data_IF_841134357677
#
_entry.id   IF_841134357677
#
_cell.length_a   1.000
_cell.length_b   1.000
_cell.length_c   1.000
_cell.angle_alpha   90.00
_cell.angle_beta   90.00
_cell.angle_gamma   90.00
#
_symmetry.space_group_name_H-M   'P 1'
#
loop_
_entity.id
_entity.type
_entity.pdbx_description
1 polymer ?
#
# COMPACT_ATOMS: atom_id res chain seq x y z
N UNK A 1 1.32 -72.05 4.55
CA UNK A 1 1.28 -70.83 3.85
C UNK A 1 1.30 -69.88 4.94
N UNK A 2 2.55 -68.64 5.24
CA UNK A 2 2.62 -67.70 5.95
C UNK A 2 2.99 -66.61 4.51
N UNK A 3 1.59 -65.50 5.15
CA UNK A 3 1.23 -64.37 4.41
C UNK A 3 2.29 -62.99 4.93
N UNK A 4 2.81 -62.59 4.13
CA UNK A 4 3.73 -61.28 4.79
C UNK A 4 3.26 -60.18 4.26
N UNK A 5 2.60 -59.48 5.10
CA UNK A 5 2.27 -57.94 5.08
C UNK A 5 3.21 -57.20 4.82
N UNK A 6 3.36 -56.03 3.81
CA UNK A 6 4.09 -54.92 3.99
C UNK A 6 3.55 -53.84 4.20
N UNK A 7 3.50 -53.45 5.43
CA UNK A 7 2.69 -51.73 5.92
C UNK A 7 3.49 -50.89 5.17
N UNK A 8 2.73 -50.16 4.11
CA UNK A 8 3.90 -48.78 3.09
C UNK A 8 3.18 -47.86 4.55
N UNK A 9 4.32 -47.27 4.71
CA UNK A 9 4.59 -45.82 5.41
C UNK A 9 4.23 -45.09 4.37
N UNK A 10 3.48 -44.39 4.26
CA UNK A 10 3.22 -42.90 3.46
C UNK A 10 3.85 -42.16 4.07
N UNK A 11 4.99 -41.52 3.77
CA UNK A 11 5.46 -40.51 4.87
C UNK A 11 4.75 -38.96 3.81
N UNK A 12 3.95 -38.16 4.47
CA UNK A 12 3.48 -37.01 3.81
C UNK A 12 4.86 -36.21 4.35
N UNK A 13 5.52 -35.58 3.27
CA UNK A 13 6.29 -34.52 3.16
C UNK A 13 5.33 -33.27 3.10
N UNK A 14 5.19 -32.51 4.38
CA UNK A 14 5.01 -31.09 4.58
C UNK A 14 5.62 -30.56 3.63
N UNK A 15 5.63 -30.18 2.98
CA UNK A 15 6.72 -28.84 2.00
C UNK A 15 6.43 -27.76 2.30
N UNK A 16 6.64 -27.41 3.44
CA UNK A 16 6.65 -25.92 3.77
C UNK A 16 7.69 -24.89 3.10
N UNK A 17 6.90 -25.00 1.64
CA UNK A 17 7.30 -24.03 0.96
C UNK A 17 7.48 -22.43 1.44
N UNK A 18 8.51 -21.63 2.48
CA UNK A 18 8.74 -20.88 3.08
C UNK A 18 9.05 -19.93 1.50
N UNK A 19 7.79 -19.23 0.75
CA UNK A 19 8.22 -18.55 -0.54
C UNK A 19 8.52 -17.14 0.22
N UNK A 20 10.36 -17.13 0.15
CA UNK A 20 10.63 -16.06 0.22
C UNK A 20 10.39 -15.24 -1.15
N UNK A 21 10.26 -13.87 -0.86
CA UNK A 21 10.04 -13.22 -1.82
C UNK A 21 11.73 -13.15 -2.35
N UNK A 22 11.23 -12.51 -3.87
CA UNK A 22 12.75 -12.69 -4.54
C UNK A 22 13.19 -11.30 -4.07
N UNK A 23 14.97 -11.33 -3.99
CA UNK A 23 15.83 -10.38 -3.51
C UNK A 23 15.80 -9.36 -4.81
N UNK A 24 15.27 -9.66 -5.85
CA UNK A 24 15.21 -8.62 -7.16
C UNK A 24 14.03 -7.18 -6.81
N UNK A 25 12.88 -7.68 -6.00
CA UNK A 25 12.27 -6.10 -5.75
C UNK A 25 12.86 -5.22 -4.96
N UNK A 26 13.55 -5.94 -3.99
CA UNK A 26 14.07 -4.85 -3.09
C UNK A 26 15.61 -4.22 -3.97
N UNK A 27 16.26 -4.08 -4.66
CA UNK A 27 17.27 -3.90 -5.53
C UNK A 27 16.46 -2.82 -6.65
N UNK A 28 15.43 -3.25 -7.23
CA UNK A 28 14.59 -2.53 -7.69
C UNK A 28 13.98 -1.10 -7.04
N UNK A 29 13.78 -1.44 -5.61
CA UNK A 29 13.38 -0.32 -5.16
C UNK A 29 14.05 0.76 -4.40
N UNK A 30 15.18 0.33 -4.17
CA UNK A 30 15.97 0.90 -3.25
C UNK A 30 16.56 1.76 -4.55
N UNK A 31 17.15 1.37 -5.71
CA UNK A 31 17.72 2.09 -6.72
C UNK A 31 16.77 3.36 -7.31
N UNK A 32 15.35 2.83 -7.22
CA UNK A 32 14.63 3.66 -7.39
C UNK A 32 14.86 5.29 -6.72
N UNK A 33 14.47 4.88 -5.10
CA UNK A 33 14.88 5.61 -4.36
C UNK A 33 15.95 6.25 -4.21
N UNK A 34 16.48 5.91 -4.11
CA UNK A 34 18.55 6.36 -3.92
C UNK A 34 18.48 7.29 -4.98
N UNK A 35 17.54 6.98 -6.26
CA UNK A 35 17.85 8.31 -7.43
C UNK A 35 17.13 8.82 -6.94
N UNK A 36 15.68 9.24 -6.60
CA UNK A 36 15.08 10.29 -6.02
C UNK A 36 15.74 11.43 -4.84
N UNK A 37 16.22 10.20 -4.14
CA UNK A 37 16.72 11.06 -3.14
C UNK A 37 18.55 11.42 -2.96
N UNK A 38 19.29 10.96 -3.98
CA UNK A 38 20.51 11.25 -4.51
C UNK A 38 21.49 10.73 -3.23
N UNK A 39 21.13 9.60 -2.71
CA UNK A 39 21.19 9.19 -1.46
C UNK A 39 21.29 7.65 -1.35
N UNK A 40 21.94 6.63 -1.28
CA UNK A 40 21.68 5.34 -0.84
C UNK A 40 20.86 5.27 0.08
N UNK A 41 19.19 4.06 -0.11
CA UNK A 41 18.70 4.34 0.78
C UNK A 41 18.48 3.16 0.94
N UNK A 42 18.33 2.20 2.37
CA UNK A 42 18.42 0.53 2.57
C UNK A 42 16.82 0.47 2.60
N UNK A 43 16.62 -0.94 2.13
CA UNK A 43 15.77 -1.80 1.75
C UNK A 43 15.75 -3.34 2.44
N UNK A 44 14.98 -3.75 3.04
CA UNK A 44 14.54 -4.56 3.57
C UNK A 44 13.39 -5.72 3.50
N UNK A 45 14.05 -7.02 2.42
CA UNK A 45 13.23 -7.92 1.74
C UNK A 45 13.50 -9.21 3.05
N UNK A 46 12.30 -10.27 2.45
CA UNK A 46 12.35 -11.59 3.58
C UNK A 46 12.61 -11.69 4.78
N UNK A 47 13.78 -12.38 4.97
CA UNK A 47 13.64 -12.55 6.91
C UNK A 47 14.23 -11.23 7.26
N UNK A 48 14.70 -10.60 7.05
CA UNK A 48 15.05 -9.29 7.63
C UNK A 48 13.72 -8.63 7.87
N UNK A 49 12.50 -8.92 7.13
CA UNK A 49 11.36 -8.63 7.61
C UNK A 49 10.72 -8.72 9.06
N UNK A 50 11.03 -9.64 9.39
CA UNK A 50 11.06 -10.59 10.64
C UNK A 50 10.70 -10.30 12.14
N UNK A 51 11.38 -8.75 12.31
CA UNK A 51 11.55 -7.94 12.87
C UNK A 51 10.91 -6.85 12.81
N UNK A 52 10.15 -6.37 11.74
CA UNK A 52 8.87 -5.59 11.88
C UNK A 52 7.34 -6.50 12.50
N UNK A 53 6.87 -5.29 12.88
CA UNK A 53 5.55 -5.70 13.78
C UNK A 53 4.57 -4.65 12.89
N UNK A 54 3.79 -5.39 12.11
CA UNK A 54 2.72 -4.86 10.73
C UNK A 54 1.41 -5.47 10.87
N UNK A 55 0.34 -5.02 11.32
CA UNK A 55 -0.75 -5.49 10.88
C UNK A 55 -1.55 -5.11 9.10
N UNK A 56 -1.31 -6.19 8.69
CA UNK A 56 -1.81 -5.93 6.83
C UNK A 56 -3.09 -6.05 6.85
N UNK A 57 -4.10 -5.40 5.71
CA UNK A 57 -5.34 -5.72 5.50
C UNK A 57 -5.06 -7.87 4.80
N UNK A 58 -6.57 -7.90 5.06
CA UNK A 58 -6.50 -9.73 4.26
C UNK A 58 -6.19 -9.03 2.80
N UNK A 59 -5.39 -10.45 2.37
CA UNK A 59 -5.04 -10.30 1.08
C UNK A 59 -3.81 -9.55 0.50
N UNK A 60 -2.99 -8.93 1.63
CA UNK A 60 -1.96 -8.12 1.49
C UNK A 60 -0.93 -8.81 2.62
N UNK A 61 0.36 -8.49 2.01
CA UNK A 61 1.66 -8.78 3.03
C UNK A 61 3.16 -8.12 2.58
N UNK A 62 3.36 -7.26 4.03
CA UNK A 62 4.91 -7.04 4.00
C UNK A 62 6.03 -7.58 2.43
N UNK A 63 6.36 -6.81 1.48
CA UNK A 63 7.07 -8.08 0.66
C UNK A 63 8.62 -6.88 0.56
N UNK A 64 8.38 -5.68 0.84
CA UNK A 64 10.14 -4.55 1.24
C UNK A 64 9.62 -3.39 1.87
N UNK A 65 10.31 -3.07 3.22
CA UNK A 65 10.26 -1.69 3.70
C UNK A 65 11.50 -1.57 3.33
N UNK A 66 11.79 0.03 2.75
CA UNK A 66 12.88 0.67 2.30
C UNK A 66 12.64 2.39 3.00
N UNK A 67 13.94 2.36 3.39
CA UNK A 67 14.00 4.41 3.89
C UNK A 67 13.36 4.03 5.40
N UNK A 68 13.42 3.54 5.90
CA UNK A 68 12.66 2.90 7.10
C UNK A 68 13.45 4.49 8.41
N UNK A 69 12.94 5.07 9.05
CA UNK A 69 13.60 6.33 9.87
C UNK A 69 12.48 6.70 10.77
N UNK A 70 13.20 6.25 12.29
CA UNK A 70 12.44 7.37 13.39
C UNK A 70 11.76 8.68 13.20
N UNK A 71 11.86 9.32 14.32
CA UNK A 71 10.92 10.65 14.09
C UNK A 71 12.50 11.66 14.12
N UNK A 72 13.17 11.05 14.30
CA UNK A 72 14.62 12.15 14.77
C UNK A 72 15.58 11.88 13.24
N UNK A 73 15.15 11.04 12.34
CA UNK A 73 15.88 10.58 10.64
C UNK A 73 16.57 9.56 10.77
N UNK A 74 16.72 9.11 11.95
CA UNK A 74 17.60 7.88 11.99
C UNK A 74 17.32 6.66 11.29
N UNK A 75 18.31 6.13 10.76
CA UNK A 75 17.93 4.92 9.97
C UNK A 75 17.30 3.59 11.04
N UNK A 76 17.04 2.80 10.67
CA UNK A 76 16.13 1.86 11.88
C UNK A 76 16.98 0.59 11.11
N UNK A 77 17.71 -0.32 11.27
CA UNK A 77 18.55 -1.57 10.87
C UNK A 77 17.35 -2.81 11.21
N UNK A 78 16.37 -3.20 10.43
CA UNK A 78 15.50 -4.43 10.50
C UNK A 78 16.58 -5.90 10.70
N UNK A 79 17.89 -5.94 10.63
CA UNK A 79 18.44 -7.37 10.67
C UNK A 79 18.73 -7.36 12.18
N UNK A 80 18.54 -5.76 12.94
CA UNK A 80 19.21 -5.81 14.28
C UNK A 80 17.96 -5.27 15.54
N UNK A 81 17.54 -4.22 15.00
CA UNK A 81 16.51 -4.12 15.40
C UNK A 81 15.06 -4.41 15.48
N UNK A 82 14.26 -4.56 16.39
CA UNK A 82 12.25 -4.85 16.14
C UNK A 82 11.85 -3.04 16.12
N UNK A 83 10.74 -2.97 15.24
CA UNK A 83 10.46 -1.89 14.90
C UNK A 83 8.49 -2.27 14.43
N UNK A 84 7.62 -1.17 14.89
CA UNK A 84 6.62 -1.61 14.90
C UNK A 84 5.82 -0.04 14.20
N UNK A 85 5.00 -0.72 12.84
CA UNK A 85 4.18 0.30 12.06
C UNK A 85 3.09 0.32 12.80
N UNK A 86 2.37 -0.35 13.71
CA UNK A 86 1.11 -0.56 14.35
C UNK A 86 1.07 0.84 15.97
N UNK A 87 2.32 0.74 16.13
CA UNK A 87 1.85 1.56 17.08
C UNK A 87 2.75 2.88 17.03
N UNK A 88 2.70 3.87 17.85
CA UNK A 88 2.95 5.19 17.86
C UNK A 88 4.32 5.07 18.78
N UNK A 89 5.12 6.11 18.15
CA UNK A 89 6.49 5.98 19.64
C UNK A 89 5.31 7.01 20.71
N UNK A 90 6.38 6.86 21.94
CA UNK A 90 6.26 7.72 23.57
C UNK A 90 5.46 8.98 23.21
N UNK A 91 6.22 9.72 21.98
CA UNK A 91 5.92 11.12 21.98
C UNK A 91 5.23 11.29 20.91
N UNK A 92 4.11 9.85 20.39
CA UNK A 92 2.83 9.73 19.13
C UNK A 92 3.29 10.30 17.99
N UNK A 93 4.57 9.84 17.56
CA UNK A 93 4.96 9.44 16.23
C UNK A 93 4.83 8.26 15.44
N UNK A 94 4.93 7.99 13.98
CA UNK A 94 4.78 6.75 13.60
C UNK A 94 6.51 7.24 12.79
N UNK A 95 6.83 5.54 12.57
CA UNK A 95 8.04 5.30 11.74
C UNK A 95 7.68 6.25 10.60
N UNK A 96 8.74 6.19 9.95
CA UNK A 96 8.77 7.11 8.46
C UNK A 96 9.72 6.03 7.29
N UNK A 97 8.92 5.75 6.11
CA UNK A 97 9.21 4.89 4.94
C UNK A 97 8.74 4.78 3.88
N UNK A 98 8.78 3.62 2.96
CA UNK A 98 8.44 3.56 2.10
C UNK A 98 8.18 1.61 1.94
N UNK A 99 6.55 1.33 2.00
CA UNK A 99 6.11 -0.01 2.12
C UNK A 99 5.53 -0.44 1.21
N UNK A 100 6.21 -1.06 0.47
CA UNK A 100 5.49 -2.26 -0.73
C UNK A 100 4.79 -3.64 -0.08
N UNK A 101 4.09 -3.86 -0.35
CA UNK A 101 2.64 -4.66 -0.09
C UNK A 101 2.59 -5.14 -1.48
N UNK A 102 2.56 -6.63 -1.27
CA UNK A 102 2.52 -7.86 -2.74
C UNK A 102 0.91 -8.13 -2.04
N UNK A 103 0.17 -8.52 -3.16
CA UNK A 103 -1.09 -8.93 -3.01
C UNK A 103 -2.56 -8.12 -3.53
N UNK A 104 -3.35 -8.29 -3.34
CA UNK A 104 -4.66 -7.66 -3.16
C UNK A 104 -5.32 -7.03 -2.26
N UNK A 105 -6.24 -6.08 -2.05
CA UNK A 105 -7.15 -6.02 -1.55
C UNK A 105 -8.36 -5.00 -1.95
N UNK A 106 -9.73 -5.66 -2.08
CA UNK A 106 -11.01 -5.36 -2.03
C UNK A 106 -11.74 -4.28 -1.37
N UNK A 107 -11.65 -2.87 -1.78
CA UNK A 107 -12.14 -2.00 -0.72
C UNK A 107 -13.49 -1.00 -1.65
N UNK A 108 -14.47 -0.80 -0.65
CA UNK A 108 -15.18 0.03 -1.05
C UNK A 108 -15.72 1.02 -0.90
N UNK A 109 -15.88 2.20 -1.28
CA UNK A 109 -15.98 3.72 -0.79
C UNK A 109 -16.11 4.81 -2.01
N UNK A 110 -15.61 6.41 -1.29
CA UNK A 110 -16.25 7.22 -3.09
C UNK A 110 -14.71 7.14 -3.59
N UNK A 111 -14.66 7.73 -5.11
CA UNK A 111 -13.64 8.39 -5.32
C UNK A 111 -13.92 9.64 -5.98
N UNK A 112 -13.06 10.39 -6.09
CA UNK A 112 -13.44 11.96 -6.72
C UNK A 112 -12.35 12.89 -7.03
N UNK A 113 -12.48 13.62 -7.26
CA UNK A 113 -11.19 14.15 -7.32
C UNK A 113 -11.63 15.48 -6.42
N UNK A 114 -10.53 16.06 -6.05
CA UNK A 114 -10.37 16.93 -4.21
C UNK A 114 -9.64 18.36 -5.38
N UNK A 115 -10.60 19.30 -5.13
CA UNK A 115 -10.13 20.47 -5.49
C UNK A 115 -8.87 21.37 -4.94
N UNK A 116 -7.38 20.58 -5.56
CA UNK A 116 -6.05 21.57 -4.95
C UNK A 116 -5.33 21.76 -6.79
N UNK A 117 -4.32 22.72 -6.52
CA UNK A 117 -3.87 23.04 -7.58
C UNK A 117 -3.27 22.08 -8.86
N UNK A 118 -3.09 20.94 -8.19
CA UNK A 118 -2.64 19.78 -9.14
C UNK A 118 -4.00 18.51 -9.57
N UNK A 119 -4.85 19.02 -9.02
CA UNK A 119 -6.08 17.74 -9.25
C UNK A 119 -6.43 16.68 -8.59
N UNK A 120 -5.59 16.48 -7.67
CA UNK A 120 -5.57 14.66 -7.35
C UNK A 120 -6.40 13.95 -6.67
N UNK A 121 -6.80 13.06 -8.06
CA UNK A 121 -7.77 11.58 -7.75
C UNK A 121 -7.46 11.12 -6.92
N UNK A 122 -8.42 11.03 -5.71
CA UNK A 122 -8.16 10.28 -4.33
C UNK A 122 -9.39 9.00 -4.48
N UNK A 123 -9.29 8.29 -3.93
CA UNK A 123 -10.02 6.96 -3.40
C UNK A 123 -9.97 6.99 -1.71
N UNK A 124 -11.47 7.24 -1.20
CA UNK A 124 -11.79 7.02 0.27
C UNK A 124 -12.53 6.06 0.60
N UNK A 125 -12.10 5.19 1.65
CA UNK A 125 -12.56 4.05 2.05
C UNK A 125 -13.54 4.57 3.28
N UNK A 126 -14.57 3.74 3.71
CA UNK A 126 -15.51 3.78 4.77
C UNK A 126 -14.55 3.50 5.88
N UNK A 127 -13.68 4.23 6.63
CA UNK A 127 -13.05 3.69 7.94
C UNK A 127 -13.62 3.99 9.58
N UNK A 128 -14.26 3.09 10.00
CA UNK A 128 -14.63 3.25 11.26
C UNK A 128 -13.67 2.55 12.38
N UNK A 129 -12.64 3.54 12.35
CA UNK A 129 -11.12 3.04 13.22
C UNK A 129 -10.81 3.61 14.46
N UNK A 130 -11.67 3.72 15.23
CA UNK A 130 -10.95 4.52 16.53
C UNK A 130 -10.04 3.70 17.50
N UNK A 131 -10.09 2.21 17.01
CA UNK A 131 -9.04 1.30 17.79
C UNK A 131 -8.02 0.51 16.84
N UNK A 132 -8.25 1.03 15.72
CA UNK A 132 -7.20 -0.07 14.88
C UNK A 132 -5.70 -0.05 14.79
N UNK A 133 -4.96 -0.64 14.92
CA UNK A 133 -3.15 -0.50 14.49
C UNK A 133 -3.33 0.62 13.49
N UNK A 134 -2.15 1.77 14.03
CA UNK A 134 -2.23 2.75 13.01
C UNK A 134 -1.44 2.61 11.71
N UNK A 135 -1.10 1.62 11.36
CA UNK A 135 -0.74 1.23 10.05
C UNK A 135 -1.90 0.95 9.15
N UNK A 136 -2.98 0.35 9.67
CA UNK A 136 -4.34 0.35 8.74
C UNK A 136 -4.98 1.75 8.53
N UNK A 137 -4.83 2.68 8.84
CA UNK A 137 -5.12 4.12 8.78
C UNK A 137 -4.61 4.71 7.19
N UNK A 138 -3.57 3.99 6.80
CA UNK A 138 -3.21 4.13 5.63
C UNK A 138 -4.15 3.70 4.70
N UNK A 139 -5.13 2.45 4.87
CA UNK A 139 -6.01 2.43 4.03
C UNK A 139 -7.09 2.91 3.75
N UNK A 140 -7.18 3.95 4.62
CA UNK A 140 -8.55 4.88 4.44
C UNK A 140 -8.73 6.10 3.19
N UNK A 141 -7.55 6.12 2.60
CA UNK A 141 -7.03 7.42 1.69
C UNK A 141 -6.44 6.64 0.52
N UNK A 142 -6.57 6.68 -0.53
CA UNK A 142 -5.51 6.18 -1.58
C UNK A 142 -5.30 7.64 -2.62
N UNK A 143 -4.26 8.00 -2.94
CA UNK A 143 -4.15 8.64 -3.94
C UNK A 143 -4.05 8.04 -5.59
N UNK A 144 -4.78 8.55 -6.44
CA UNK A 144 -4.51 8.02 -7.66
C UNK A 144 -4.38 8.86 -8.76
N UNK A 145 -2.99 8.37 -8.93
CA UNK A 145 -2.32 9.94 -9.70
C UNK A 145 -1.91 9.38 -11.15
N UNK A 146 -2.63 8.34 -11.43
CA UNK A 146 -2.11 8.28 -13.48
C UNK A 146 -3.56 8.60 -14.20
N UNK A 147 -3.01 9.07 -15.39
CA UNK A 147 -4.03 9.16 -16.13
C UNK A 147 -4.94 7.95 -16.79
N UNK A 148 -4.18 6.60 -16.68
CA UNK A 148 -4.51 5.41 -16.37
C UNK A 148 -5.65 4.86 -15.71
N UNK A 149 -5.24 5.27 -14.34
CA UNK A 149 -6.15 4.81 -13.71
C UNK A 149 -7.77 6.07 -13.74
N UNK A 150 -7.79 7.41 -13.83
CA UNK A 150 -8.57 7.88 -14.23
C UNK A 150 -9.45 7.38 -15.31
N UNK A 151 -8.61 7.00 -16.47
CA UNK A 151 -9.58 5.82 -18.01
C UNK A 151 -10.28 4.60 -16.92
N UNK A 152 -9.62 4.00 -15.96
CA UNK A 152 -10.36 2.75 -15.79
C UNK A 152 -11.60 3.24 -14.68
N UNK A 153 -11.72 4.10 -13.71
CA UNK A 153 -12.28 4.54 -12.99
C UNK A 153 -13.81 4.84 -13.96
N UNK A 154 -13.48 5.82 -15.05
CA UNK A 154 -14.14 6.43 -16.17
C UNK A 154 -15.08 7.66 -15.51
N UNK A 155 -14.28 8.21 -14.43
CA UNK A 155 -14.50 9.72 -13.72
C UNK A 155 -14.34 10.45 -14.97
N UNK A 156 -15.28 11.37 -15.18
CA UNK A 156 -15.28 12.37 -16.48
C UNK A 156 -13.47 13.42 -15.99
N UNK A 157 -12.58 12.84 -17.05
CA UNK A 157 -11.17 13.91 -17.01
C UNK A 157 -12.12 15.27 -16.33
N UNK A 158 -11.08 16.24 -16.02
CA UNK A 158 -10.65 17.44 -15.43
C UNK A 158 -11.39 17.98 -16.69
N UNK A 159 -12.35 18.92 -17.12
CA UNK A 159 -12.81 19.65 -18.12
C UNK A 159 -12.01 21.21 -17.98
N UNK A 160 -10.90 21.35 -18.64
CA UNK A 160 -10.25 23.04 -18.43
C UNK A 160 -10.92 23.52 -19.39
N UNK A 161 -11.95 22.94 -19.79
CA UNK A 161 -13.10 24.27 -21.02
C UNK A 161 -13.17 25.49 -19.59
N UNK A 162 -12.63 26.97 -20.25
CA UNK A 162 -12.58 27.74 -19.32
C UNK A 162 -12.00 27.86 -18.05
N UNK A 163 -11.08 26.58 -17.49
CA UNK A 163 -9.88 26.93 -16.67
C UNK A 163 -11.04 26.53 -15.05
N UNK A 164 -12.36 26.34 -15.45
CA UNK A 164 -13.43 25.33 -13.82
C UNK A 164 -12.90 24.20 -13.66
N UNK A 165 -12.71 24.38 -12.39
CA UNK A 165 -12.09 22.62 -11.67
C UNK A 165 -13.52 22.11 -11.34
N UNK A 166 -14.23 21.47 -11.96
CA UNK A 166 -15.36 20.40 -11.42
C UNK A 166 -15.49 19.36 -10.47
N UNK A 167 -15.60 19.50 -9.30
CA UNK A 167 -15.60 18.28 -8.08
C UNK A 167 -16.83 17.11 -8.94
N UNK A 168 -16.47 15.83 -9.16
CA UNK A 168 -16.90 14.90 -8.83
C UNK A 168 -16.95 13.74 -7.93
N UNK A 169 -17.78 12.98 -7.30
CA UNK A 169 -17.59 11.53 -7.23
C UNK A 169 -18.54 10.74 -7.65
N UNK A 170 -18.08 9.17 -7.44
CA UNK A 170 -18.31 8.12 -7.81
C UNK A 170 -18.28 7.23 -6.16
N UNK A 171 -19.18 6.11 -6.00
CA UNK A 171 -18.97 4.98 -5.54
C UNK A 171 -18.85 4.06 -6.45
N UNK A 172 -17.90 3.58 -5.16
CA UNK A 172 -16.93 2.51 -6.13
C UNK A 172 -16.48 1.35 -5.20
N UNK A 173 -16.64 0.19 -5.93
CA UNK A 173 -15.93 -0.96 -5.39
C UNK A 173 -14.45 -1.69 -6.48
N UNK A 174 -13.46 -1.15 -5.62
CA UNK A 174 -12.07 -1.68 -6.03
C UNK A 174 -11.15 -2.71 -6.06
N UNK A 175 -10.29 -3.25 -6.24
CA UNK A 175 -9.42 -3.99 -6.28
C UNK A 175 -7.70 -3.39 -6.49
N UNK A 176 -7.64 -3.26 -5.08
CA UNK A 176 -6.10 -2.34 -5.16
C UNK A 176 -5.10 -3.60 -5.59
N UNK A 177 -4.30 -3.75 -6.32
CA UNK A 177 -3.11 -4.37 -6.23
C UNK A 177 -1.56 -3.74 -6.16
N UNK A 178 -0.92 -4.66 -5.35
CA UNK A 178 0.32 -4.18 -4.86
C UNK A 178 0.52 -2.62 -4.27
N UNK A 179 -0.34 -2.81 -3.29
CA UNK A 179 -0.33 -1.42 -3.21
C UNK A 179 1.13 -0.82 -2.14
N UNK A 180 1.49 0.74 -2.42
CA UNK A 180 2.69 1.17 -1.83
C UNK A 180 2.09 2.16 -0.77
N UNK A 181 2.74 1.81 0.27
CA UNK A 181 2.88 3.33 1.72
C UNK A 181 3.67 3.89 1.86
N UNK A 182 3.63 5.10 1.13
CA UNK A 182 4.69 6.42 1.94
C UNK A 182 4.23 6.71 3.18
N UNK A 183 4.94 6.56 4.47
CA UNK A 183 5.34 7.12 5.39
C UNK A 183 6.18 8.08 5.91
N UNK A 184 5.80 9.76 5.29
CA UNK A 184 6.60 10.72 5.41
C UNK A 184 5.29 12.37 5.88
N UNK A 185 6.46 13.00 6.29
CA UNK A 185 5.90 14.63 6.75
C UNK A 185 5.21 15.21 5.55
N UNK A 186 5.56 14.67 4.28
CA UNK A 186 5.45 15.63 3.31
C UNK A 186 4.10 15.40 2.16
N UNK A 187 4.05 16.33 1.33
CA UNK A 187 3.11 15.81 -0.08
C UNK A 187 3.08 14.68 -0.62
N UNK A 188 3.96 13.42 -0.06
CA UNK A 188 4.56 12.51 -1.12
C UNK A 188 3.79 11.05 -0.20
N UNK A 189 3.42 11.74 1.12
CA UNK A 189 2.78 10.60 2.02
C UNK A 189 1.39 10.04 1.61
N UNK A 190 1.29 8.95 2.08
CA UNK A 190 0.14 7.97 1.80
C UNK A 190 -0.01 7.04 1.22
N UNK A 191 -0.65 6.26 0.47
CA UNK A 191 -1.09 5.11 -0.23
C UNK A 191 -1.21 5.34 -1.51
N UNK A 192 -0.81 4.31 -2.51
CA UNK A 192 -0.60 4.32 -3.84
C UNK A 192 -0.78 2.85 -4.39
N UNK A 193 -1.50 2.85 -5.26
CA UNK A 193 -1.97 1.67 -6.09
C UNK A 193 -0.67 1.41 -7.27
N UNK A 194 0.07 0.57 -7.49
CA UNK A 194 0.59 -0.08 -8.66
C UNK A 194 -0.47 -0.57 -9.67
N UNK A 195 -1.72 -0.84 -9.19
CA UNK A 195 -2.73 -1.21 -10.55
C UNK A 195 -4.13 -1.28 -9.93
N UNK A 196 -5.20 -1.01 -10.44
CA UNK A 196 -6.07 -0.76 -9.96
C UNK A 196 -7.12 -1.77 -10.82
N UNK A 197 -8.31 -2.41 -10.44
CA UNK A 197 -9.65 -3.18 -10.68
C UNK A 197 -10.91 -3.02 -10.29
N UNK A 198 -11.23 -2.29 -11.53
CA UNK A 198 -12.76 -1.39 -10.70
C UNK A 198 -13.52 -2.84 -10.86
N UNK A 199 -14.28 -2.79 -10.31
CA UNK A 199 -15.62 -3.96 -9.49
C UNK A 199 -17.27 -3.57 -10.07
N UNK A 200 -16.74 -3.03 -9.45
CA UNK A 200 -18.49 -1.98 -9.82
C UNK A 200 -18.23 -0.42 -9.42
N UNK A 201 -19.07 0.40 -10.32
CA UNK A 201 -19.25 2.03 -9.59
C UNK A 201 -20.81 2.65 -10.24
N UNK A 202 -20.99 3.50 -9.40
CA UNK A 202 -22.45 4.26 -9.74
C UNK A 202 -21.83 5.16 -10.97
N UNK A 203 -23.12 5.66 -10.96
CA UNK A 203 -22.56 7.03 -12.40
C UNK A 203 -21.92 8.44 -11.60
N UNK A 204 -21.39 8.93 -11.84
CA UNK A 204 -20.79 10.08 -11.78
C UNK A 204 -21.76 11.12 -10.51
N UNK A 205 -21.31 11.38 -9.37
CA UNK A 205 -22.21 12.62 -8.84
C UNK A 205 -21.46 14.04 -8.61
N UNK A 206 -22.08 15.16 -9.83
CA UNK A 206 -21.42 16.65 -10.37
C UNK A 206 -21.56 17.16 -8.96
N UNK A 207 -20.83 18.08 -8.67
CA UNK A 207 -20.90 19.45 -7.38
C UNK A 207 -20.78 20.26 -8.49
N UNK A 208 -20.54 21.29 -7.23
CA UNK A 208 -19.99 22.62 -7.29
C UNK A 208 -18.70 22.65 -8.23
N UNK A 209 -18.16 23.53 -9.67
CA UNK A 209 -17.15 24.39 -10.33
C UNK A 209 -17.11 25.67 -9.63
N UNK A 210 -15.46 25.35 -9.84
CA UNK A 210 -14.66 26.21 -9.06
C UNK A 210 -13.51 27.55 -10.32
N UNK A 211 -13.38 28.21 -10.43
CA UNK A 211 -12.53 29.07 -11.37
C UNK A 211 -11.26 29.83 -10.85
#
# INVERSE_FOLDING_TARGET
MKYFEIAIFLILAVVNTVVYAEGSKCDDLSSELSKRSQRPVPCYCGKSLSNLEVTTPQGLHVEAVCGLRDSSGRWIDLAKEHASLDHYDKDGNMLMGTIYLAGQIALTGSAGMVPSDSGTLSFSSKCDMPNEPAFLRNFCEFKLGSDADYNKLGGPKPSYERGMKCWWSLDISINFIDPIVSLDETDGAGTYARNIIVIKKSEPVFGACYQ
#
